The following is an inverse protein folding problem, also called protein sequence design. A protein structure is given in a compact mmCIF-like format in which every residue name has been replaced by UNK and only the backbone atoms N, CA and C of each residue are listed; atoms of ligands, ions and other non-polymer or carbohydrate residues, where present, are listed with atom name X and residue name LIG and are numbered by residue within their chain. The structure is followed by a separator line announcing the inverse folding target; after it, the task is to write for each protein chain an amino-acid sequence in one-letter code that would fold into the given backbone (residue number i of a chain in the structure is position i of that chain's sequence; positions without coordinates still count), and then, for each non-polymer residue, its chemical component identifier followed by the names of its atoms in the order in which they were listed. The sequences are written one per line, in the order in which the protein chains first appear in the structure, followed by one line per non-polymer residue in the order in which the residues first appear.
data_IF_211325197973
#
_entry.id   IF_211325197973
#
_cell.length_a   1.000
_cell.length_b   1.000
_cell.length_c   1.000
_cell.angle_alpha   90.00
_cell.angle_beta   90.00
_cell.angle_gamma   90.00
#
_symmetry.space_group_name_H-M   'P 1'
#
loop_
_entity.id
_entity.type
_entity.pdbx_description
1 polymer ?
#
# COMPACT_ATOMS: atom_id res chain seq x y z
N UNK A 1 -15.16 -17.40 6.42
CA UNK A 1 -13.77 -16.66 5.60
C UNK A 1 -13.52 -16.18 6.26
N UNK A 2 -11.60 -16.36 7.22
CA UNK A 2 -10.85 -15.72 7.97
C UNK A 2 -10.45 -14.39 7.57
N UNK A 3 -9.97 -13.53 8.28
CA UNK A 3 -10.08 -12.50 7.64
C UNK A 3 -8.44 -12.93 7.48
N UNK A 4 -7.96 -11.88 6.52
CA UNK A 4 -6.38 -12.14 6.24
C UNK A 4 -5.74 -11.15 7.71
N UNK A 5 -5.07 -11.43 8.32
CA UNK A 5 -4.61 -10.89 9.40
C UNK A 5 -2.69 -10.81 9.05
N UNK A 6 -2.34 -9.42 8.76
CA UNK A 6 -0.66 -8.86 9.18
C UNK A 6 -0.66 -8.38 10.29
N UNK A 7 0.88 -9.06 10.20
CA UNK A 7 1.82 -8.90 11.23
C UNK A 7 2.68 -8.03 10.84
N UNK A 8 2.91 -6.69 10.90
CA UNK A 8 4.20 -5.54 10.42
C UNK A 8 5.41 -6.07 10.96
N UNK A 9 6.42 -6.05 10.35
CA UNK A 9 8.22 -6.05 11.12
C UNK A 9 8.53 -4.64 10.74
N UNK A 10 8.70 -3.95 9.73
CA UNK A 10 8.79 -3.01 9.87
C UNK A 10 8.30 -1.80 8.89
N UNK A 11 8.53 -0.53 8.69
CA UNK A 11 7.82 0.46 8.19
C UNK A 11 8.03 1.89 7.73
N UNK A 12 8.15 2.71 7.21
CA UNK A 12 8.91 4.05 6.46
C UNK A 12 7.23 4.62 6.46
N UNK A 13 7.08 5.96 6.46
CA UNK A 13 6.37 7.04 6.33
C UNK A 13 6.72 7.87 5.41
N UNK A 14 6.20 8.34 4.33
CA UNK A 14 5.97 10.01 3.69
C UNK A 14 5.74 10.71 5.08
N UNK A 15 6.17 12.17 5.07
CA UNK A 15 6.33 13.52 5.57
C UNK A 15 4.50 13.10 5.77
N UNK A 16 4.07 13.86 6.84
CA UNK A 16 2.86 14.20 6.78
C UNK A 16 1.96 15.06 5.49
N UNK A 17 0.65 14.38 4.95
CA UNK A 17 0.15 15.30 3.99
C UNK A 17 -0.74 15.97 4.98
N UNK A 18 -1.40 17.34 4.46
CA UNK A 18 -1.80 18.63 5.28
C UNK A 18 -3.10 18.10 6.03
N UNK A 19 -3.68 16.92 5.88
CA UNK A 19 -5.11 16.56 6.83
C UNK A 19 -4.32 15.23 7.55
N UNK A 20 -2.80 14.99 7.89
CA UNK A 20 -2.60 13.89 8.64
C UNK A 20 -2.72 12.56 8.38
N UNK A 21 -3.19 12.37 7.00
CA UNK A 21 -3.04 11.25 6.48
C UNK A 21 -1.79 11.45 6.20
N UNK A 22 -0.92 9.36 6.21
CA UNK A 22 0.70 9.23 5.67
C UNK A 22 0.44 7.93 4.83
N UNK A 23 0.82 7.99 4.00
CA UNK A 23 1.18 6.75 3.31
C UNK A 23 2.14 6.14 3.62
N UNK A 24 2.30 4.69 3.99
CA UNK A 24 3.17 4.37 4.57
C UNK A 24 3.43 2.80 3.48
N UNK A 25 5.27 2.62 3.66
CA UNK A 25 5.68 1.57 3.46
C UNK A 25 5.56 0.11 3.86
N UNK A 26 4.82 -0.72 4.23
CA UNK A 26 5.28 -2.11 5.55
C UNK A 26 6.10 -3.65 4.46
N UNK A 27 6.81 -3.78 5.76
CA UNK A 27 7.27 -5.45 5.39
C UNK A 27 6.76 -6.03 6.46
N UNK A 28 6.18 -7.20 5.84
CA UNK A 28 5.19 -8.26 6.90
C UNK A 28 4.94 -9.10 6.82
N UNK A 29 4.05 -9.84 7.30
CA UNK A 29 3.49 -11.60 7.28
C UNK A 29 2.33 -11.35 7.05
N UNK A 30 1.69 -12.17 6.51
CA UNK A 30 0.02 -12.31 5.68
C UNK A 30 -0.08 -13.72 6.12
N UNK A 31 -0.96 -13.85 7.33
CA UNK A 31 -1.64 -15.37 7.65
C UNK A 31 -3.06 -15.49 6.96
N UNK A 32 -3.09 -16.39 6.18
CA UNK A 32 -4.30 -16.74 5.46
C UNK A 32 -5.27 -17.49 5.86
N UNK A 33 -5.06 -17.90 7.23
CA UNK A 33 -6.01 -18.65 8.31
C UNK A 33 -5.94 -19.82 8.31
N UNK A 34 -5.27 -20.77 7.22
CA UNK A 34 -5.03 -22.15 7.20
C UNK A 34 -3.97 -22.63 7.45
N UNK A 35 -3.12 -21.76 8.16
CA UNK A 35 -2.07 -22.03 8.80
C UNK A 35 -0.85 -21.68 7.81
N UNK A 36 -1.24 -21.89 6.51
CA UNK A 36 0.10 -20.43 5.40
C UNK A 36 0.07 -19.04 5.80
N UNK A 37 0.93 -18.98 5.60
CA UNK A 37 1.91 -17.47 5.56
C UNK A 37 2.69 -17.40 4.33
N UNK A 38 2.49 -15.83 4.39
CA UNK A 38 3.81 -15.26 3.15
C UNK A 38 4.42 -14.05 3.85
N UNK A 39 5.37 -13.44 3.29
CA UNK A 39 6.36 -12.70 3.54
C UNK A 39 5.82 -11.31 2.19
N UNK A 40 5.69 -10.25 3.04
CA UNK A 40 5.59 -9.39 1.53
C UNK A 40 5.63 -8.08 1.80
N UNK A 41 5.44 -6.59 0.80
CA UNK A 41 5.25 -5.22 1.32
C UNK A 41 4.23 -5.09 0.58
N UNK A 42 3.42 -4.01 1.37
CA UNK A 42 2.27 -3.67 0.77
C UNK A 42 2.52 -2.04 1.43
N UNK A 43 1.87 -1.25 0.20
CA UNK A 43 1.35 0.28 0.72
C UNK A 43 0.14 0.35 1.10
N UNK A 44 0.43 1.18 2.47
CA UNK A 44 -1.18 1.38 3.31
C UNK A 44 -1.25 2.56 3.62
N UNK A 45 -2.51 3.25 4.13
CA UNK A 45 -2.33 4.76 4.41
C UNK A 45 -2.88 4.51 5.96
N UNK A 46 -2.05 5.52 7.19
CA UNK A 46 -2.79 5.53 8.29
C UNK A 46 -3.40 6.91 8.04
N UNK A 47 -4.29 6.82 8.94
CA UNK A 47 -5.47 7.67 9.77
C UNK A 47 -4.93 8.94 10.19
N UNK A 48 -5.75 9.69 10.19
CA UNK A 48 -5.04 10.98 11.28
C UNK A 48 -4.54 11.03 12.71
N UNK A 49 -5.34 10.19 13.35
CA UNK A 49 -5.08 9.21 14.78
C UNK A 49 -4.42 8.07 14.75
N UNK A 50 -3.24 7.94 13.53
CA UNK A 50 -2.32 6.82 13.34
C UNK A 50 -3.30 5.16 13.60
N UNK A 51 -4.05 5.05 13.37
CA UNK A 51 -4.90 3.77 13.08
C UNK A 51 -4.30 3.59 11.49
N UNK A 52 -4.24 2.40 11.20
CA UNK A 52 -4.43 1.83 9.88
C UNK A 52 -5.59 1.88 9.11
N UNK A 53 -6.14 1.79 8.02
CA UNK A 53 -6.63 1.91 7.02
C UNK A 53 -6.63 0.60 6.00
N UNK A 54 -6.89 -0.72 6.68
CA UNK A 54 -6.64 -1.83 6.19
C UNK A 54 -8.06 -1.71 4.42
N UNK A 55 -7.30 -1.22 3.21
CA UNK A 55 -7.83 -1.76 2.43
C UNK A 55 -8.41 -2.86 1.94
N UNK A 56 -9.50 -3.05 1.41
CA UNK A 56 -9.94 -4.74 0.81
C UNK A 56 -9.21 -4.81 -0.23
N UNK A 57 -8.62 -5.81 -0.87
CA UNK A 57 -8.03 -6.24 -1.76
C UNK A 57 -6.73 -5.33 -2.03
N UNK A 58 -5.90 -5.45 -0.63
CA UNK A 58 -4.67 -4.95 -1.14
C UNK A 58 -3.58 -5.93 -1.61
N UNK A 59 -3.28 -5.96 -2.15
CA UNK A 59 -1.91 -7.59 -2.88
C UNK A 59 -0.88 -7.30 -2.16
N UNK A 60 -0.31 -8.09 -1.33
CA UNK A 60 1.06 -8.63 -1.02
C UNK A 60 2.04 -8.53 -2.55
N UNK A 61 3.33 -7.81 -2.47
CA UNK A 61 4.11 -7.60 -2.98
C UNK A 61 5.58 -8.37 -2.54
N UNK A 62 5.51 -8.91 -3.26
CA UNK A 62 7.08 -10.12 -3.07
C UNK A 62 8.42 -9.71 -2.79
N UNK A 63 8.83 -8.47 -3.97
CA UNK A 63 9.82 -7.86 -3.50
C UNK A 63 10.01 -6.28 -3.58
N UNK A 64 10.88 -5.66 -3.88
CA UNK A 64 11.38 -4.26 -4.20
C UNK A 64 11.11 -4.44 -5.35
N UNK A 65 12.06 -5.38 -5.75
CA UNK A 65 12.18 -5.76 -7.82
C UNK A 65 11.31 -5.78 -8.45
N UNK A 66 9.81 -6.18 -7.64
CA UNK A 66 8.57 -6.37 -8.08
C UNK A 66 7.94 -5.18 -8.24
N UNK A 67 7.97 -4.32 -7.51
CA UNK A 67 7.54 -2.70 -7.33
C UNK A 67 8.21 -1.80 -8.59
N UNK A 68 9.76 -1.46 -8.62
CA UNK A 68 10.76 -1.41 -9.57
C UNK A 68 10.47 -1.97 -11.24
N UNK A 69 10.08 -3.19 -11.17
CA UNK A 69 9.48 -3.34 -13.22
C UNK A 69 8.07 -2.89 -12.92
N UNK A 70 7.46 -3.32 -12.12
CA UNK A 70 5.88 -2.49 -12.28
C UNK A 70 5.58 -0.94 -12.35
N UNK A 71 6.42 -0.04 -11.63
CA UNK A 71 7.03 1.38 -11.74
C UNK A 71 7.47 1.53 -13.46
N UNK A 72 8.43 0.65 -14.02
CA UNK A 72 9.18 1.09 -15.13
C UNK A 72 8.20 0.80 -16.51
N UNK A 73 6.95 -0.40 -16.17
CA UNK A 73 6.31 -0.99 -17.05
C UNK A 73 5.29 -0.02 -17.37
N UNK A 74 4.57 0.64 -16.35
CA UNK A 74 3.82 1.90 -16.08
C UNK A 74 4.56 2.79 -16.95
N UNK A 75 5.73 3.81 -16.92
CA UNK A 75 6.60 4.78 -17.37
C UNK A 75 6.67 4.14 -18.27
N UNK A 76 7.20 3.28 -18.88
CA UNK A 76 7.10 2.59 -20.24
C UNK A 76 5.98 2.63 -21.38
N UNK A 77 4.96 2.47 -20.42
CA UNK A 77 2.86 2.35 -20.94
C UNK A 77 2.66 3.62 -21.27
N UNK A 78 3.17 4.97 -20.99
CA UNK A 78 2.81 6.27 -20.93
C UNK A 78 2.27 6.69 -19.94
N UNK A 79 1.83 5.94 -18.64
CA UNK A 79 0.52 6.54 -17.55
C UNK A 79 1.71 6.89 -16.45
N UNK A 80 2.63 6.22 -16.30
CA UNK A 80 3.43 6.02 -14.86
C UNK A 80 3.63 7.57 -13.98
N UNK A 81 4.11 8.48 -14.56
CA UNK A 81 3.60 9.87 -13.64
C UNK A 81 2.48 10.97 -13.64
N UNK A 82 1.86 10.10 -13.74
CA UNK A 82 -0.09 11.14 -13.54
C UNK A 82 0.31 11.35 -11.86
N UNK A 83 -0.27 12.64 -11.43
CA UNK A 83 -0.18 13.17 -10.64
C UNK A 83 -1.51 13.08 -10.24
N UNK A 84 -1.55 12.37 -9.37
CA UNK A 84 -3.40 12.46 -8.64
C UNK A 84 -3.70 13.21 -7.76
N UNK A 85 -2.71 14.25 -7.28
CA UNK A 85 -3.09 15.20 -5.74
C UNK A 85 -3.32 16.67 -7.07
N UNK A 86 -2.51 16.94 -8.09
CA UNK A 86 -2.71 17.47 -9.04
C UNK A 86 -3.85 17.16 -9.75
N UNK A 87 -4.33 16.35 -10.30
CA UNK A 87 -5.77 15.83 -11.33
C UNK A 87 -7.03 16.14 -10.25
N UNK A 88 -6.86 16.01 -8.78
CA UNK A 88 -7.84 16.89 -7.90
C UNK A 88 -8.42 15.51 -7.93
N UNK A 89 -9.04 16.04 -6.17
CA UNK A 89 -10.06 14.17 -5.85
C UNK A 89 -11.52 14.85 -5.75
N UNK A 90 -12.16 14.12 -6.45
CA UNK A 90 -13.60 14.07 -6.86
C UNK A 90 -14.22 13.14 -6.15
N UNK A 91 -15.54 13.28 -5.87
CA UNK A 91 -16.68 12.30 -5.74
C UNK A 91 -17.83 11.79 -6.85
N UNK A 92 -16.86 10.95 -7.80
CA UNK A 92 -17.87 10.39 -8.78
C UNK A 92 -19.31 10.42 -8.01
N UNK A 93 -20.49 11.09 -8.53
CA UNK A 93 -21.41 10.95 -8.57
C UNK A 93 -22.55 9.64 -9.16
#
# INVERSE_FOLDING_TARGET
MAATRVTVFDEVRLPKGDEGWVLCFQWGRYDYGDGEFQRGYRFIWRRPDGSLQPARGQARIPTIADIETLIGMARDAGWGDHDGDAEGHGASA
#
